data_IF_753898341088
#
_entry.id   IF_753898341088
#
_cell.length_a   1.000
_cell.length_b   1.000
_cell.length_c   1.000
_cell.angle_alpha   90.00
_cell.angle_beta   90.00
_cell.angle_gamma   90.00
#
_symmetry.space_group_name_H-M   'P 1'
#
loop_
_entity.id
_entity.type
_entity.pdbx_description
1 polymer ?
#
# COMPACT_ATOMS: atom_id res chain seq x y z
N UNK A 1 -13.53 12.02 13.23
CA UNK A 1 -14.42 10.61 13.58
C UNK A 1 -14.74 9.78 14.92
N UNK A 2 -13.67 9.74 14.63
CA UNK A 2 -13.61 8.94 16.51
C UNK A 2 -13.54 10.06 17.53
N UNK A 3 -13.39 11.01 17.47
CA UNK A 3 -13.17 12.18 18.13
C UNK A 3 -14.99 12.92 18.29
N UNK A 4 -15.80 12.68 16.93
CA UNK A 4 -17.32 12.74 17.46
C UNK A 4 -17.94 11.33 18.21
N UNK A 5 -17.66 10.89 18.19
CA UNK A 5 -17.77 9.17 18.31
C UNK A 5 -18.22 9.26 19.79
N UNK A 6 -16.94 9.37 20.25
CA UNK A 6 -16.72 9.39 21.63
C UNK A 6 -16.55 10.85 22.66
N UNK A 7 -16.47 12.32 21.83
CA UNK A 7 -15.90 13.33 22.58
C UNK A 7 -17.11 14.49 22.20
N UNK A 8 -18.05 14.21 21.45
CA UNK A 8 -18.62 15.24 21.16
C UNK A 8 -18.39 16.30 19.71
N UNK A 9 -17.29 16.18 19.39
CA UNK A 9 -16.45 17.70 19.07
C UNK A 9 -16.62 17.90 17.75
N UNK A 10 -16.99 19.42 17.48
CA UNK A 10 -17.94 19.64 15.90
C UNK A 10 -16.56 19.41 14.49
N UNK A 11 -15.22 19.33 15.18
CA UNK A 11 -14.06 18.98 14.12
C UNK A 11 -13.51 17.88 13.84
N UNK A 12 -14.10 17.22 12.33
CA UNK A 12 -13.77 16.39 11.83
C UNK A 12 -12.17 16.03 11.91
N UNK A 13 -10.88 15.49 13.04
CA UNK A 13 -9.67 15.89 12.86
C UNK A 13 -9.09 14.59 13.16
N UNK A 14 -7.94 14.11 12.94
CA UNK A 14 -7.18 13.47 14.03
C UNK A 14 -6.38 14.19 14.99
N UNK A 15 -6.39 13.75 16.03
CA UNK A 15 -5.81 14.52 17.32
C UNK A 15 -4.26 13.84 17.06
N UNK A 16 -3.34 14.88 17.70
CA UNK A 16 -1.79 14.17 18.07
C UNK A 16 -2.09 13.30 19.04
N UNK A 17 -2.93 13.22 19.74
CA UNK A 17 -2.66 11.61 20.92
C UNK A 17 -3.03 10.47 20.14
N UNK A 18 -4.33 10.35 18.95
CA UNK A 18 -4.54 9.22 18.24
C UNK A 18 -3.83 9.15 17.25
N UNK A 19 -2.70 10.24 16.71
CA UNK A 19 -1.68 10.25 15.74
C UNK A 19 -0.76 9.14 16.39
N UNK A 20 -0.19 9.53 17.72
CA UNK A 20 0.90 9.05 18.38
C UNK A 20 0.27 7.33 18.38
N UNK A 21 -0.85 7.02 19.09
CA UNK A 21 -1.32 5.95 19.53
C UNK A 21 -1.21 4.89 18.05
N UNK A 22 -1.41 5.65 17.03
CA UNK A 22 -1.09 4.73 15.46
C UNK A 22 0.21 4.53 15.37
N UNK A 23 1.29 5.58 16.00
CA UNK A 23 2.42 5.55 15.18
C UNK A 23 3.00 4.64 16.29
N UNK A 24 2.78 4.37 17.41
CA UNK A 24 3.19 3.71 18.80
C UNK A 24 2.63 2.27 18.33
N UNK A 25 1.28 1.96 18.01
CA UNK A 25 0.77 1.19 16.99
C UNK A 25 2.03 0.32 15.87
N UNK A 26 2.46 1.34 14.83
CA UNK A 26 3.12 0.85 13.87
C UNK A 26 4.61 0.44 14.61
N UNK A 27 5.14 0.53 15.79
CA UNK A 27 6.29 -0.02 16.53
C UNK A 27 5.50 -1.07 16.90
N UNK A 28 5.06 -0.87 17.28
CA UNK A 28 4.72 -2.70 18.17
C UNK A 28 4.19 -3.77 17.18
N UNK A 29 3.58 -3.77 15.88
CA UNK A 29 3.61 -3.84 14.94
C UNK A 29 4.82 -4.61 14.13
N UNK A 30 5.46 -3.41 13.89
CA UNK A 30 7.46 -4.05 13.32
C UNK A 30 7.90 -4.97 14.57
N UNK A 31 7.75 -4.83 15.44
CA UNK A 31 8.71 -5.89 16.69
C UNK A 31 7.80 -6.88 16.86
N UNK A 32 6.82 -6.94 16.82
CA UNK A 32 5.58 -8.35 16.34
C UNK A 32 5.85 -9.20 15.38
N UNK A 33 6.12 -8.41 13.81
CA UNK A 33 6.60 -9.18 12.85
C UNK A 33 7.89 -9.46 12.72
N UNK A 34 8.62 -8.83 13.62
CA UNK A 34 10.26 -9.23 13.08
C UNK A 34 10.05 -10.56 14.19
N UNK A 35 9.77 -10.50 15.17
CA UNK A 35 10.00 -11.40 15.62
C UNK A 35 8.77 -13.24 15.51
N UNK A 36 7.52 -12.52 15.13
CA UNK A 36 6.86 -14.15 13.86
C UNK A 36 6.84 -14.15 12.66
N UNK A 37 8.07 -13.43 11.84
CA UNK A 37 8.08 -13.39 10.77
C UNK A 37 8.47 -14.85 10.26
N UNK A 38 7.55 -15.82 10.23
CA UNK A 38 7.80 -16.90 9.49
C UNK A 38 9.13 -17.05 7.90
N UNK A 39 9.68 -17.98 8.40
CA UNK A 39 10.54 -18.72 7.70
C UNK A 39 9.72 -19.18 6.34
N UNK A 40 9.87 -18.43 5.22
CA UNK A 40 9.30 -18.75 3.71
C UNK A 40 9.53 -20.82 4.05
N UNK A 41 8.95 -21.92 3.80
CA UNK A 41 9.31 -23.01 3.49
C UNK A 41 9.96 -23.13 2.00
N UNK A 42 10.88 -23.00 1.80
CA UNK A 42 11.78 -23.73 0.59
C UNK A 42 10.89 -24.65 0.15
N UNK A 43 9.71 -24.18 -0.86
CA UNK A 43 9.26 -24.93 -1.76
C UNK A 43 9.50 -25.33 -2.74
N UNK A 44 10.10 -27.15 -2.94
CA UNK A 44 11.04 -27.96 -3.79
C UNK A 44 11.33 -27.51 -5.34
N UNK A 45 11.04 -26.53 -5.78
CA UNK A 45 10.70 -26.34 -7.64
C UNK A 45 12.87 -25.77 -7.36
N UNK A 46 13.22 -26.65 -7.59
CA UNK A 46 15.17 -26.43 -8.32
C UNK A 46 15.45 -24.91 -8.45
N UNK A 47 15.70 -24.75 -6.59
CA UNK A 47 16.41 -23.51 -6.99
C UNK A 47 17.50 -23.69 -7.52
N UNK A 48 18.11 -23.05 -8.72
CA UNK A 48 19.24 -22.25 -9.68
C UNK A 48 20.37 -22.67 -8.52
N UNK A 49 21.26 -22.96 -8.65
CA UNK A 49 22.37 -23.32 -7.24
C UNK A 49 22.74 -21.94 -6.49
N UNK A 50 22.39 -21.71 -5.26
CA UNK A 50 22.40 -20.30 -4.90
C UNK A 50 23.64 -19.76 -5.22
N UNK A 51 23.52 -19.11 -5.63
CA UNK A 51 24.84 -18.12 -6.25
C UNK A 51 25.20 -17.37 -4.86
N UNK A 52 26.16 -17.90 -3.90
CA UNK A 52 26.84 -16.94 -3.19
C UNK A 52 26.96 -15.72 -3.65
N UNK A 53 25.87 -14.60 -3.58
CA UNK A 53 25.73 -13.12 -4.06
C UNK A 53 27.17 -12.59 -2.66
N UNK A 54 27.95 -11.89 -2.89
CA UNK A 54 28.43 -11.14 -1.70
C UNK A 54 27.67 -10.02 -1.16
N UNK A 55 27.98 -10.12 0.52
CA UNK A 55 26.89 -9.57 0.53
C UNK A 55 27.20 -7.49 0.25
N UNK A 56 28.09 -6.80 -0.39
CA UNK A 56 28.39 -6.07 -0.98
C UNK A 56 27.54 -6.21 -2.13
N UNK A 57 27.74 -6.66 -3.17
CA UNK A 57 26.64 -7.17 -4.46
C UNK A 57 25.13 -7.27 -3.86
N UNK A 58 24.81 -7.93 -3.12
CA UNK A 58 23.27 -7.91 -2.38
C UNK A 58 23.17 -6.82 -2.30
N UNK A 59 23.72 -5.75 -1.20
CA UNK A 59 23.52 -4.59 -0.77
C UNK A 59 23.10 -2.92 -2.39
N UNK A 60 24.93 -3.67 -3.01
CA UNK A 60 24.48 -2.79 -4.42
C UNK A 60 23.09 -3.28 -5.17
N UNK A 61 23.48 -4.47 -5.38
CA UNK A 61 21.84 -4.38 -6.45
C UNK A 61 20.47 -4.23 -5.47
N UNK A 62 20.01 -4.17 -4.03
CA UNK A 62 19.36 -3.66 -3.36
C UNK A 62 18.66 -2.34 -3.72
N UNK A 63 19.96 -1.64 -3.33
CA UNK A 63 19.95 -0.18 -3.74
C UNK A 63 19.94 0.62 -4.84
N UNK A 64 20.72 0.05 -6.23
CA UNK A 64 20.51 0.55 -7.55
C UNK A 64 18.70 0.29 -8.25
N UNK A 65 18.56 -1.31 -7.47
CA UNK A 65 17.73 -1.73 -7.81
C UNK A 65 16.09 -0.89 -7.09
N UNK A 66 15.95 -0.17 -5.78
CA UNK A 66 15.17 1.20 -5.46
C UNK A 66 15.57 2.05 -6.19
N UNK A 67 16.72 2.36 -6.10
CA UNK A 67 16.31 3.72 -6.75
C UNK A 67 15.71 3.65 -8.47
N UNK A 68 16.25 2.76 -9.30
CA UNK A 68 15.56 2.47 -10.33
C UNK A 68 14.40 2.49 -10.26
N UNK A 69 13.75 2.00 -8.99
CA UNK A 69 12.22 1.63 -8.79
C UNK A 69 11.61 2.94 -8.75
N UNK A 70 12.26 4.19 -7.77
CA UNK A 70 11.82 5.36 -7.61
C UNK A 70 11.80 6.57 -8.35
N UNK A 71 12.42 6.70 -9.41
CA UNK A 71 12.87 7.33 -9.96
C UNK A 71 12.31 6.87 -11.76
N UNK A 72 12.02 5.40 -11.55
CA UNK A 72 10.74 4.92 -12.79
C UNK A 72 9.79 5.45 -12.40
N UNK A 73 9.28 5.22 -11.16
CA UNK A 73 7.59 5.52 -10.86
C UNK A 73 7.97 7.53 -10.93
N UNK A 74 8.40 8.14 -10.50
CA UNK A 74 8.61 9.55 -10.52
C UNK A 74 8.28 10.11 -12.18
N UNK A 75 9.34 9.59 -13.23
CA UNK A 75 9.22 10.04 -14.14
C UNK A 75 8.42 9.42 -14.94
N UNK A 76 7.37 8.26 -14.64
CA UNK A 76 6.41 7.96 -15.19
C UNK A 76 4.96 8.93 -15.07
N UNK A 77 4.83 9.37 -13.53
CA UNK A 77 3.99 10.05 -13.10
C UNK A 77 4.16 11.50 -13.97
N UNK A 78 5.35 12.21 -14.06
CA UNK A 78 5.86 13.15 -14.68
C UNK A 78 5.09 13.08 -15.99
N UNK A 79 5.53 12.35 -16.80
CA UNK A 79 5.10 12.04 -17.96
C UNK A 79 4.06 12.05 -18.03
N UNK A 80 3.08 11.11 -17.53
CA UNK A 80 1.53 11.01 -17.59
C UNK A 80 0.86 12.35 -16.86
N UNK A 81 1.16 12.94 -16.39
CA UNK A 81 0.50 14.80 -15.97
C UNK A 81 0.65 15.39 -17.39
N UNK A 82 2.21 15.31 -17.79
CA UNK A 82 2.24 16.25 -18.98
C UNK A 82 1.30 15.56 -19.85
N UNK A 83 1.25 14.54 -20.58
CA UNK A 83 0.13 14.16 -21.42
C UNK A 83 -1.08 14.09 -21.20
N UNK A 84 -1.76 14.11 -20.10
CA UNK A 84 -2.90 14.84 -19.22
C UNK A 84 -3.61 15.86 -19.48
N UNK A 85 -2.31 16.86 -19.15
CA UNK A 85 -2.58 18.20 -19.47
C UNK A 85 -2.53 18.95 -20.98
N UNK A 86 -2.11 17.92 -21.43
CA UNK A 86 -2.00 17.95 -22.95
C UNK A 86 -3.29 17.84 -23.80
N UNK A 87 -4.12 16.81 -23.02
CA UNK A 87 -5.18 16.08 -23.26
C UNK A 87 -6.29 16.64 -22.61
N UNK A 88 -6.23 18.27 -22.00
CA UNK A 88 -7.32 19.27 -21.35
C UNK A 88 -7.50 18.58 -19.87
N UNK A 89 -7.37 17.07 -19.70
CA UNK A 89 -8.20 16.94 -18.12
C UNK A 89 -7.25 17.80 -16.91
N UNK A 90 -8.30 18.09 -16.38
CA UNK A 90 -8.25 18.50 -15.03
C UNK A 90 -7.08 18.15 -14.06
N UNK A 91 -5.92 19.39 -13.81
CA UNK A 91 -5.21 19.30 -12.61
C UNK A 91 -5.64 18.18 -11.85
N UNK A 92 -6.85 18.65 -10.97
CA UNK A 92 -7.67 17.86 -10.27
C UNK A 92 -7.76 16.27 -9.99
N UNK A 93 -8.19 15.97 -11.11
CA UNK A 93 -8.20 14.41 -11.54
C UNK A 93 -6.90 13.87 -12.07
N UNK A 94 -5.97 14.58 -12.59
CA UNK A 94 -3.99 14.03 -12.36
C UNK A 94 -3.67 13.94 -11.03
N UNK A 95 -4.89 15.01 -10.17
CA UNK A 95 -4.06 14.74 -9.08
C UNK A 95 -4.62 13.20 -8.35
N UNK A 96 -5.59 13.30 -8.48
CA UNK A 96 -6.42 12.63 -7.55
C UNK A 96 -6.16 10.63 -8.39
N UNK A 97 -6.08 10.55 -9.25
CA UNK A 97 -5.88 9.33 -10.29
C UNK A 97 -4.05 9.06 -9.77
N UNK A 98 -3.67 9.78 -11.08
CA UNK A 98 -2.09 9.59 -11.72
C UNK A 98 -1.59 10.03 -10.62
N UNK A 99 -1.02 10.72 -9.52
CA UNK A 99 -0.30 10.66 -8.95
C UNK A 99 -0.32 10.07 -7.48
N UNK A 100 -1.93 10.03 -7.32
CA UNK A 100 -1.95 8.76 -6.12
C UNK A 100 -1.84 7.25 -6.47
N UNK A 101 -2.48 6.84 -7.80
CA UNK A 101 -1.78 5.87 -8.30
C UNK A 101 -0.23 5.64 -8.56
N UNK A 102 0.20 6.48 -9.03
CA UNK A 102 1.69 6.71 -9.27
C UNK A 102 2.38 6.43 -8.16
N UNK A 103 2.27 6.86 -7.14
CA UNK A 103 2.71 6.92 -5.86
C UNK A 103 2.88 4.54 -5.51
N UNK A 104 2.37 4.36 -5.71
CA UNK A 104 2.02 2.93 -5.50
C UNK A 104 2.37 1.82 -6.78
N UNK A 105 3.33 2.54 -8.25
CA UNK A 105 3.73 1.86 -9.03
C UNK A 105 4.59 0.75 -8.72
N UNK A 106 5.51 1.33 -7.76
CA UNK A 106 6.72 0.91 -7.05
C UNK A 106 6.69 -0.27 -6.32
N UNK A 107 5.72 -0.06 -5.53
CA UNK A 107 4.29 -1.69 -4.94
C UNK A 107 4.06 -2.65 -6.21
N UNK A 108 3.47 -2.18 -6.90
CA UNK A 108 2.62 -2.95 -7.75
C UNK A 108 3.99 -3.79 -8.57
N UNK A 109 4.60 -3.14 -9.06
CA UNK A 109 6.15 -3.50 -9.78
C UNK A 109 6.71 -4.17 -9.10
N UNK A 110 7.06 -4.61 -8.06
CA UNK A 110 7.40 -5.72 -6.62
C UNK A 110 6.70 -6.93 -6.78
N UNK A 111 5.34 -6.17 -6.34
CA UNK A 111 4.25 -7.62 -6.21
C UNK A 111 3.82 -8.15 -7.75
N UNK A 112 4.24 -7.58 -8.93
CA UNK A 112 4.32 -8.08 -10.28
C UNK A 112 5.63 -8.99 -10.32
N UNK A 113 6.85 -9.26 -9.75
CA UNK A 113 7.89 -9.57 -9.80
C UNK A 113 7.90 -10.97 -9.24
N UNK A 114 7.27 -10.67 -7.69
CA UNK A 114 7.56 -11.72 -6.57
C UNK A 114 6.20 -12.60 -6.94
N UNK A 115 5.04 -12.38 -7.89
CA UNK A 115 4.04 -13.00 -8.31
C UNK A 115 4.91 -13.79 -9.41
N UNK A 116 5.49 -13.35 -10.27
CA UNK A 116 5.73 -13.89 -11.68
C UNK A 116 7.05 -14.76 -11.18
N UNK A 117 7.91 -15.41 -10.07
CA UNK A 117 8.70 -15.52 -9.18
C UNK A 117 8.13 -16.49 -8.36
N UNK A 118 7.12 -17.11 -8.53
CA UNK A 118 5.94 -17.81 -7.41
C UNK A 118 6.17 -17.73 -6.26
N UNK A 119 6.34 -16.18 -5.58
CA UNK A 119 6.79 -15.88 -4.19
C UNK A 119 5.49 -15.43 -3.63
N UNK A 120 4.05 -15.96 -4.26
CA UNK A 120 3.04 -15.53 -2.98
C UNK A 120 3.02 -14.54 -2.13
N UNK A 121 3.77 -15.47 -1.31
CA UNK A 121 3.90 -14.82 0.42
C UNK A 121 4.37 -13.34 -0.04
N UNK A 122 5.95 -13.51 -0.48
CA UNK A 122 6.20 -12.02 -0.54
C UNK A 122 5.23 -10.83 -1.52
N UNK A 123 4.46 -11.32 -2.42
CA UNK A 123 3.93 -10.09 -2.92
C UNK A 123 2.90 -10.56 -1.92
N UNK A 124 2.19 -10.85 -1.33
CA UNK A 124 0.79 -10.50 -0.23
C UNK A 124 1.70 -9.70 1.19
N UNK A 125 2.73 -9.91 1.66
CA UNK A 125 3.51 -9.28 2.51
C UNK A 125 4.09 -7.56 1.95
N UNK A 126 4.17 -7.69 0.58
CA UNK A 126 4.33 -6.11 0.33
C UNK A 126 2.89 -5.80 0.40
N UNK A 127 2.02 -6.12 -0.20
CA UNK A 127 0.52 -5.14 0.03
C UNK A 127 0.21 -5.09 1.18
N UNK A 128 0.38 -6.23 2.29
CA UNK A 128 -0.17 -5.42 3.40
C UNK A 128 0.55 -4.76 4.39
N UNK A 129 2.17 -5.03 3.72
CA UNK A 129 2.89 -3.99 4.87
C UNK A 129 2.91 -2.67 4.70
N UNK A 130 2.51 -1.98 3.19
CA UNK A 130 2.44 -1.10 2.56
C UNK A 130 1.23 -0.09 2.74
N UNK A 131 0.32 -1.33 3.58
CA UNK A 131 -0.90 -0.58 3.69
C UNK A 131 -1.21 -0.72 4.97
N UNK A 132 0.01 -0.79 6.01
CA UNK A 132 -0.23 -1.04 7.30
C UNK A 132 0.87 0.39 7.57
N UNK A 133 1.78 0.00 6.95
CA UNK A 133 2.65 0.87 6.86
C UNK A 133 1.66 2.32 6.60
N UNK A 134 1.21 2.68 5.65
CA UNK A 134 0.12 4.22 5.19
C UNK A 134 -0.11 4.30 6.15
N UNK A 135 -1.24 3.77 6.92
CA UNK A 135 -1.93 3.77 7.82
C UNK A 135 -1.49 4.42 8.80
N UNK A 136 -0.59 3.06 9.98
CA UNK A 136 0.37 3.52 11.24
C UNK A 136 1.49 4.42 10.93
N UNK A 137 1.92 4.38 9.99
CA UNK A 137 2.85 5.24 9.86
C UNK A 137 3.27 6.43 9.31
N UNK A 138 2.81 6.53 8.18
CA UNK A 138 2.03 7.88 7.58
C UNK A 138 1.39 8.89 8.18
N UNK A 139 0.02 8.11 8.32
CA UNK A 139 -1.05 8.95 9.38
C UNK A 139 -0.29 9.36 10.81
N UNK A 140 0.40 7.99 11.58
CA UNK A 140 0.54 8.02 12.71
C UNK A 140 1.64 9.41 12.64
N UNK A 141 2.59 9.53 11.98
CA UNK A 141 4.39 9.91 11.99
C UNK A 141 3.16 11.68 11.60
N UNK A 142 2.36 11.61 10.38
CA UNK A 142 1.99 13.17 10.29
C UNK A 142 1.22 13.81 10.83
N UNK A 143 0.01 13.03 11.65
CA UNK A 143 -0.71 13.40 12.85
C UNK A 143 0.08 14.08 13.87
N UNK A 144 0.96 13.37 14.34
CA UNK A 144 1.73 13.58 15.94
C UNK A 144 2.69 14.66 15.02
N UNK A 145 2.55 15.76 13.96
CA UNK A 145 4.00 16.64 13.68
C UNK A 145 2.56 18.13 13.44
N UNK A 146 1.48 17.45 12.70
CA UNK A 146 0.28 18.22 12.15
C UNK A 146 -0.93 17.96 12.79
N UNK A 147 -2.14 18.47 13.15
CA UNK A 147 -3.35 17.68 13.04
C UNK A 147 -3.73 17.13 11.78
N UNK A 148 -4.23 16.15 11.74
CA UNK A 148 -4.74 15.78 10.62
C UNK A 148 -6.71 16.18 10.07
N UNK A 149 -6.75 17.45 9.59
CA UNK A 149 -8.37 17.50 9.00
C UNK A 149 -8.59 16.33 8.18
N UNK A 150 -10.30 15.45 8.80
CA UNK A 150 -10.71 15.04 7.65
C UNK A 150 -11.62 15.09 6.93
N UNK A 151 -12.20 15.33 5.62
CA UNK A 151 -13.03 16.32 4.97
C UNK A 151 -14.71 14.94 4.90
N UNK A 152 -15.75 15.21 4.97
CA UNK A 152 -16.37 14.41 5.55
C UNK A 152 -16.63 13.82 3.71
N UNK A 153 -16.71 14.20 2.97
CA UNK A 153 -16.65 13.49 1.56
C UNK A 153 -15.10 12.46 1.44
N UNK A 154 -14.32 12.56 2.28
CA UNK A 154 -13.18 11.77 2.23
C UNK A 154 -13.89 10.40 3.34
N UNK A 155 -14.89 10.44 3.61
CA UNK A 155 -15.21 9.36 4.59
C UNK A 155 -15.44 7.97 3.99
N UNK A 156 -15.93 8.01 2.73
CA UNK A 156 -15.97 6.79 1.90
C UNK A 156 -14.69 6.08 1.33
N UNK A 157 -13.72 6.60 1.02
CA UNK A 157 -12.36 6.84 0.70
C UNK A 157 -11.89 6.01 2.35
N UNK A 158 -12.02 6.60 3.18
CA UNK A 158 -11.68 6.11 4.64
C UNK A 158 -12.04 4.94 5.10
N UNK A 159 -13.39 4.52 4.72
CA UNK A 159 -13.61 3.22 4.91
C UNK A 159 -13.74 2.12 3.93
N UNK A 160 -12.98 2.27 2.86
CA UNK A 160 -12.42 1.45 1.46
C UNK A 160 -11.30 0.79 2.22
N UNK A 161 -10.05 1.59 2.80
CA UNK A 161 -8.84 1.03 3.21
C UNK A 161 -9.07 -0.23 4.43
N UNK A 162 -9.94 -0.03 5.75
CA UNK A 162 -10.08 -1.06 6.60
C UNK A 162 -10.85 -2.13 5.85
N UNK A 163 -11.40 -1.99 5.15
CA UNK A 163 -12.85 -3.32 4.29
C UNK A 163 -11.52 -3.52 3.21
N UNK A 164 -11.03 -3.28 2.56
CA UNK A 164 -9.46 -3.45 1.75
C UNK A 164 -8.94 -4.32 2.20
N UNK A 165 -8.13 -4.07 3.41
CA UNK A 165 -7.41 -4.93 4.52
C UNK A 165 -8.21 -6.31 4.85
N UNK A 166 -9.62 -5.89 4.97
CA UNK A 166 -9.80 -6.41 5.98
C UNK A 166 -10.26 -8.16 4.83
N UNK A 167 -10.57 -7.43 3.44
CA UNK A 167 -11.36 -8.44 2.68
C UNK A 167 -10.00 -9.27 2.10
N UNK A 168 -8.48 -8.54 1.63
CA UNK A 168 -7.46 -9.29 1.68
C UNK A 168 -7.04 -10.02 3.06
N UNK A 169 -7.57 -10.03 4.03
CA UNK A 169 -6.83 -10.64 5.36
C UNK A 169 -8.18 -11.98 5.27
N UNK A 170 -9.31 -11.73 4.85
CA UNK A 170 -10.14 -12.64 4.82
C UNK A 170 -9.61 -13.69 3.56
N UNK A 171 -9.54 -13.35 2.00
CA UNK A 171 -9.27 -13.92 1.04
C UNK A 171 -7.71 -14.68 1.72
N UNK A 172 -6.77 -14.06 2.07
CA UNK A 172 -5.79 -14.75 2.76
C UNK A 172 -5.79 -15.67 4.09
N UNK A 173 -6.18 -15.46 4.10
CA UNK A 173 -7.57 -16.11 5.50
C UNK A 173 -8.27 -17.55 5.83
N UNK A 174 -9.17 -17.33 4.67
CA UNK A 174 -10.17 -17.87 4.72
C UNK A 174 -10.29 -19.52 3.77
N UNK A 175 -9.27 -19.27 2.54
CA UNK A 175 -8.59 -20.63 2.23
C UNK A 175 -7.25 -21.09 2.69
N UNK A 176 -7.27 -22.26 2.92
CA UNK A 176 -5.92 -23.69 3.21
C UNK A 176 -4.90 -23.33 2.83
N UNK A 177 -5.11 -21.99 1.21
CA UNK A 177 -3.97 -21.96 0.43
C UNK A 177 -3.36 -20.67 0.60
N UNK A 178 -2.52 -20.31 1.35
CA UNK A 178 -2.05 -18.27 1.32
C UNK A 178 -1.81 -17.97 0.14
N UNK A 179 -2.99 -18.01 -0.99
CA UNK A 179 -2.50 -17.39 -2.27
C UNK A 179 -4.22 -17.04 -3.16
N UNK A 180 -3.67 -15.76 -3.26
CA UNK A 180 -5.06 -15.19 -4.15
C UNK A 180 -5.07 -16.32 -5.20
N UNK A 181 -6.61 -16.29 -5.35
CA UNK A 181 -6.32 -17.30 -6.83
C UNK A 181 -7.01 -16.32 -7.57
N UNK A 182 -7.20 -16.53 -9.05
CA UNK A 182 -7.47 -15.45 -10.20
C UNK A 182 -8.81 -14.62 -10.33
N UNK A 183 -9.89 -15.50 -9.97
CA UNK A 183 -10.97 -15.45 -9.72
C UNK A 183 -10.98 -13.92 -8.71
N UNK A 184 -10.46 -14.14 -7.32
CA UNK A 184 -10.29 -13.15 -6.10
C UNK A 184 -9.49 -12.36 -7.00
N UNK A 185 -8.40 -12.20 -7.76
CA UNK A 185 -7.72 -11.19 -8.28
C UNK A 185 -9.26 -10.32 -9.60
N UNK A 186 -9.81 -11.07 -10.09
CA UNK A 186 -10.70 -10.39 -11.06
C UNK A 186 -11.57 -9.37 -10.48
N UNK A 187 -12.02 -9.78 -9.38
CA UNK A 187 -13.53 -9.14 -8.08
C UNK A 187 -12.60 -8.03 -7.90
N UNK A 188 -10.82 -8.41 -7.25
CA UNK A 188 -10.56 -6.83 -6.87
C UNK A 188 -10.15 -5.75 -8.00
N UNK A 189 -10.05 -6.22 -8.90
CA UNK A 189 -10.06 -5.12 -10.64
C UNK A 189 -11.06 -4.48 -10.57
N UNK A 190 -12.69 -5.49 -10.46
CA UNK A 190 -13.59 -4.90 -10.90
C UNK A 190 -13.93 -3.61 -10.17
N UNK A 191 -13.65 -4.17 -8.52
CA UNK A 191 -13.93 -2.95 -7.30
C UNK A 191 -13.15 -1.73 -7.27
N UNK A 192 -11.74 -2.02 -8.19
CA UNK A 192 -10.83 -0.92 -8.01
C UNK A 192 -11.68 0.01 -9.11
N UNK A 193 -11.59 -0.62 -10.24
CA UNK A 193 -12.65 0.07 -11.21
C UNK A 193 -13.49 0.95 -11.21
N UNK A 194 -14.13 0.15 -10.64
CA UNK A 194 -15.86 1.03 -9.89
C UNK A 194 -15.22 2.08 -8.85
N UNK A 195 -14.55 1.73 -8.14
CA UNK A 195 -14.04 2.75 -7.25
C UNK A 195 -13.08 4.09 -8.17
N UNK A 196 -12.85 4.12 -8.73
CA UNK A 196 -12.10 4.69 -9.73
C UNK A 196 -13.35 5.72 -10.20
N UNK A 197 -14.26 4.91 -11.00
CA UNK A 197 -15.26 5.70 -11.80
C UNK A 197 -16.14 6.52 -10.72
N UNK A 198 -16.43 6.14 -10.00
CA UNK A 198 -17.24 6.75 -8.48
C UNK A 198 -16.56 8.23 -8.29
N UNK A 199 -15.00 8.10 -7.68
CA UNK A 199 -14.37 9.12 -7.41
C UNK A 199 -14.30 10.04 -8.08
N UNK A 200 -14.03 10.07 -9.77
CA UNK A 200 -13.94 11.22 -10.86
C UNK A 200 -15.25 11.50 -11.01
N UNK A 201 -16.51 10.63 -11.03
CA UNK A 201 -18.04 11.62 -10.92
C UNK A 201 -18.39 12.21 -10.05
N UNK A 202 -17.41 12.14 -8.83
CA UNK A 202 -17.86 13.24 -7.67
C UNK A 202 -17.13 14.46 -7.85
#
# INVERSE_FOLDING_TARGET
VLDKALWGSPANNISRIEALILFAGFIAYMVYSLKHGQKEPQTAAAEPQKAQVSLAKAIFMIVFGLAGLIFGGDLFVDSCSAIAKKMGVSDSIVAITLMAGGTSLPELATCIIAARKNSHQLALGNILGSNISNILLIIGLSGSIVPLSVNSQSFFSLLIIPVSILLLSISAYSFKKKCLDRYEGVIFIILYVAFIITVVNI
#
